data_IF_709638075889
#
_entry.id   IF_709638075889
#
_cell.length_a   1.000
_cell.length_b   1.000
_cell.length_c   1.000
_cell.angle_alpha   90.00
_cell.angle_beta   90.00
_cell.angle_gamma   90.00
#
_symmetry.space_group_name_H-M   'P 1'
#
loop_
_entity.id
_entity.type
_entity.pdbx_description
1 polymer ?
#
# COMPACT_ATOMS: atom_id res chain seq x y z
N UNK A 1 6.63 20.24 49.93
CA UNK A 1 5.48 20.04 48.74
C UNK A 1 6.54 20.30 47.56
N UNK A 2 6.66 18.70 46.75
CA UNK A 2 7.23 18.89 46.20
C UNK A 2 6.42 19.00 44.42
N UNK A 3 6.95 19.89 43.40
CA UNK A 3 5.74 19.63 42.59
C UNK A 3 6.53 19.05 41.41
N UNK A 4 5.89 17.85 41.61
CA UNK A 4 6.14 16.42 40.09
C UNK A 4 5.89 17.20 39.02
N UNK A 5 7.02 17.51 37.52
CA UNK A 5 6.91 17.99 36.83
C UNK A 5 5.99 16.69 36.06
N UNK A 6 4.55 16.77 35.31
CA UNK A 6 3.82 16.37 34.66
C UNK A 6 4.43 16.38 33.22
N UNK A 7 5.62 15.15 32.70
CA UNK A 7 5.65 15.35 31.36
C UNK A 7 4.80 14.45 30.49
N UNK A 8 3.88 15.36 30.12
CA UNK A 8 2.66 15.03 29.15
C UNK A 8 3.49 14.73 27.44
N UNK A 9 3.67 13.21 27.39
CA UNK A 9 4.05 12.75 26.32
C UNK A 9 2.96 13.13 25.38
N UNK A 10 3.22 14.30 24.73
CA UNK A 10 2.07 14.25 23.29
C UNK A 10 2.24 12.86 22.42
N UNK A 11 1.26 12.20 22.03
CA UNK A 11 1.23 10.94 21.50
C UNK A 11 1.61 11.74 20.01
N UNK A 12 2.15 11.15 19.15
CA UNK A 12 2.90 11.88 17.80
C UNK A 12 1.28 11.50 16.71
N UNK A 13 0.57 13.00 16.82
CA UNK A 13 -0.62 13.39 16.02
C UNK A 13 -0.54 12.91 14.39
N UNK A 14 1.08 11.91 14.19
CA UNK A 14 0.61 11.33 13.17
C UNK A 14 0.37 10.51 12.91
N UNK A 15 -0.57 9.87 11.44
CA UNK A 15 -1.13 8.69 11.84
C UNK A 15 -0.08 7.62 11.16
N UNK A 16 -0.49 6.81 12.31
CA UNK A 16 0.64 5.45 11.99
C UNK A 16 0.41 4.70 10.54
N UNK A 17 1.04 5.57 9.53
CA UNK A 17 1.01 4.55 8.36
C UNK A 17 2.08 3.85 8.63
N UNK A 18 0.86 2.25 8.66
CA UNK A 18 2.18 1.28 8.80
C UNK A 18 3.23 0.74 7.23
N UNK A 19 2.64 1.27 5.96
CA UNK A 19 3.64 1.47 5.24
C UNK A 19 3.82 2.93 4.38
N UNK A 20 4.83 3.31 3.70
CA UNK A 20 4.95 4.50 3.13
C UNK A 20 4.43 4.28 2.06
N UNK A 21 4.00 3.10 1.19
CA UNK A 21 3.59 3.08 -0.28
C UNK A 21 2.76 1.97 -0.41
N UNK A 22 1.85 1.83 -0.75
CA UNK A 22 0.74 1.00 -1.80
C UNK A 22 1.27 0.63 -2.40
N UNK A 23 1.90 -0.25 -3.45
CA UNK A 23 2.14 -0.41 -4.30
C UNK A 23 1.09 -1.25 -5.38
N UNK A 24 0.01 -1.05 -5.99
CA UNK A 24 -0.82 -1.68 -6.97
C UNK A 24 -0.48 -1.80 -8.76
N UNK A 25 -0.62 -2.96 -8.96
CA UNK A 25 -0.24 -3.50 -10.12
C UNK A 25 -1.01 -4.67 -10.44
N UNK A 26 -0.94 -4.68 -12.15
CA UNK A 26 -1.43 -6.19 -12.68
C UNK A 26 -0.46 -7.31 -12.98
N UNK A 27 -0.18 -8.16 -12.01
CA UNK A 27 0.67 -9.26 -12.05
C UNK A 27 0.95 -9.83 -12.82
N UNK A 28 0.21 -10.39 -14.05
CA UNK A 28 0.14 -10.78 -15.33
C UNK A 28 1.27 -10.20 -16.77
N UNK A 29 1.04 -8.65 -16.11
CA UNK A 29 1.71 -7.95 -17.32
C UNK A 29 3.40 -7.14 -16.67
N UNK A 30 3.24 -7.25 -15.04
CA UNK A 30 4.33 -6.64 -14.68
C UNK A 30 5.50 -7.18 -13.64
N UNK A 31 4.70 -8.53 -13.03
CA UNK A 31 5.08 -8.49 -11.64
C UNK A 31 6.78 -9.11 -11.68
N UNK A 32 7.38 -10.11 -12.47
CA UNK A 32 8.40 -9.87 -13.05
C UNK A 32 9.37 -9.15 -13.78
N UNK A 33 8.76 -8.15 -13.88
CA UNK A 33 9.50 -7.18 -14.54
C UNK A 33 9.15 -5.79 -13.99
N UNK A 34 9.10 -4.83 -14.57
CA UNK A 34 8.92 -3.70 -13.86
C UNK A 34 8.95 -3.16 -12.34
N UNK A 35 7.20 -4.02 -12.39
CA UNK A 35 7.10 -3.69 -10.68
C UNK A 35 8.01 -4.70 -9.74
N UNK A 36 8.76 -5.48 -10.34
CA UNK A 36 9.87 -6.48 -9.30
C UNK A 36 11.16 -5.68 -8.96
N UNK A 37 11.56 -4.60 -10.02
CA UNK A 37 12.37 -3.96 -10.59
C UNK A 37 12.29 -2.65 -9.18
N UNK A 38 11.16 -2.09 -9.14
CA UNK A 38 10.29 -0.89 -8.46
C UNK A 38 10.36 -1.77 -7.24
N UNK A 39 9.96 -2.68 -6.84
CA UNK A 39 9.95 -3.05 -5.38
C UNK A 39 11.17 -3.03 -4.58
N UNK A 40 12.32 -3.69 -5.10
CA UNK A 40 13.90 -4.08 -5.08
C UNK A 40 14.18 -2.52 -4.80
N UNK A 41 14.10 -1.44 -5.46
CA UNK A 41 14.47 -0.28 -5.06
C UNK A 41 13.78 0.33 -4.32
N UNK A 42 12.53 0.42 -4.16
CA UNK A 42 11.55 0.84 -2.79
C UNK A 42 12.55 0.35 -1.52
N UNK A 43 12.62 -0.88 -1.68
CA UNK A 43 13.53 -1.96 -0.16
C UNK A 43 14.58 -1.42 0.12
N UNK A 44 15.28 -1.32 -1.15
CA UNK A 44 16.80 -0.53 -0.93
C UNK A 44 17.06 0.89 -0.54
N UNK A 45 16.09 1.29 -0.68
CA UNK A 45 15.82 2.67 0.01
C UNK A 45 15.16 2.65 1.22
N UNK A 46 15.07 2.09 2.14
CA UNK A 46 14.13 1.51 3.34
C UNK A 46 12.92 1.59 3.29
N UNK A 47 12.09 2.03 2.35
CA UNK A 47 10.61 2.26 1.65
C UNK A 47 9.78 0.95 2.04
N UNK A 48 9.07 1.40 3.10
CA UNK A 48 8.34 0.23 3.66
C UNK A 48 7.51 0.07 2.45
N UNK A 49 6.95 -0.50 1.98
CA UNK A 49 6.07 -1.11 0.91
C UNK A 49 4.85 -1.91 0.95
N UNK A 50 3.75 -2.14 0.79
CA UNK A 50 2.41 -3.25 0.42
C UNK A 50 2.88 -3.14 -0.86
N UNK A 51 3.11 -4.62 -0.78
CA UNK A 51 2.84 -4.70 -2.95
C UNK A 51 1.86 -6.15 -3.20
N UNK A 52 0.60 -5.08 -3.72
CA UNK A 52 -0.71 -5.97 -3.76
C UNK A 52 -0.50 -6.94 -5.21
N UNK A 53 -0.68 -7.70 -4.74
CA UNK A 53 -0.58 -9.02 -6.28
C UNK A 53 -1.49 -9.44 -6.13
N UNK A 54 -2.59 -9.00 -6.50
CA UNK A 54 -4.21 -9.65 -7.02
C UNK A 54 -3.96 -11.05 -7.65
N UNK A 55 -3.09 -11.50 -8.43
CA UNK A 55 -3.63 -12.92 -8.49
C UNK A 55 -3.22 -14.10 -7.58
N UNK A 56 -2.15 -14.20 -6.79
CA UNK A 56 -1.63 -14.31 -5.75
C UNK A 56 -3.19 -14.28 -4.74
N UNK A 57 -4.26 -13.84 -5.33
CA UNK A 57 -5.78 -13.34 -4.21
C UNK A 57 -6.70 -14.32 -5.03
N UNK A 58 -6.68 -14.79 -6.05
CA UNK A 58 -7.73 -14.96 -7.33
C UNK A 58 -8.50 -16.21 -6.35
N UNK A 59 -10.22 -15.72 -6.53
CA UNK A 59 -11.32 -16.03 -6.29
C UNK A 59 -11.45 -15.52 -4.74
N UNK A 60 -10.86 -14.80 -4.20
CA UNK A 60 -11.68 -14.05 -2.94
C UNK A 60 -12.02 -12.26 -3.03
N UNK A 61 -13.34 -12.25 -2.31
CA UNK A 61 -13.66 -10.61 -2.65
C UNK A 61 -12.01 -10.02 -1.84
N UNK A 62 -12.62 -9.01 -2.28
CA UNK A 62 -11.39 -7.67 -2.08
C UNK A 62 -11.20 -7.82 -0.07
N UNK A 63 -10.25 -8.17 -0.07
CA UNK A 63 -9.81 -8.69 1.19
C UNK A 63 -9.78 -7.50 2.17
N UNK A 64 -10.21 -7.97 3.36
CA UNK A 64 -10.78 -6.47 4.05
C UNK A 64 -9.06 -6.24 5.05
N UNK A 65 -7.68 -6.93 4.54
CA UNK A 65 -6.30 -6.47 4.51
C UNK A 65 -6.09 -5.69 3.03
N UNK A 66 -6.48 -5.84 2.14
CA UNK A 66 -6.27 -4.74 0.97
C UNK A 66 -6.89 -3.20 1.40
N UNK A 67 -8.04 -3.14 1.83
CA UNK A 67 -8.58 -1.94 2.28
C UNK A 67 -7.62 -1.60 3.28
N UNK A 68 -7.28 -2.19 4.56
CA UNK A 68 -6.38 -1.80 5.57
C UNK A 68 -4.94 -1.43 4.95
N UNK A 69 -4.62 -2.52 3.96
CA UNK A 69 -3.24 -1.93 2.94
C UNK A 69 -3.68 -0.52 2.67
N UNK A 70 -4.63 -0.05 2.29
CA UNK A 70 -4.79 0.94 1.02
C UNK A 70 -4.95 2.38 2.68
N UNK A 71 -5.28 1.68 3.57
CA UNK A 71 -5.82 3.27 4.60
C UNK A 71 -4.59 2.99 5.55
N UNK A 72 -3.38 2.40 6.27
CA UNK A 72 -2.32 2.44 6.37
C UNK A 72 -1.10 2.65 5.30
N UNK A 73 -1.51 3.15 4.47
CA UNK A 73 -0.43 3.41 3.58
C UNK A 73 -0.13 5.01 3.24
N UNK A 74 0.91 5.74 3.43
CA UNK A 74 1.37 6.89 3.21
C UNK A 74 0.93 7.62 1.77
N UNK A 75 1.58 6.71 0.65
CA UNK A 75 1.23 6.62 -0.75
C UNK A 75 0.57 5.93 -1.14
N UNK A 76 -0.03 6.12 -2.38
CA UNK A 76 -0.46 4.81 -3.57
C UNK A 76 0.58 4.88 -4.59
N UNK A 77 0.98 4.17 -5.37
CA UNK A 77 1.94 4.17 -6.29
C UNK A 77 1.20 3.33 -7.32
N UNK A 78 0.54 3.09 -8.50
CA UNK A 78 0.02 2.82 -9.34
C UNK A 78 0.15 2.42 -11.11
N UNK A 79 0.92 1.31 -11.09
CA UNK A 79 1.11 0.68 -12.58
C UNK A 79 0.49 0.40 -13.26
N UNK A 80 -0.18 1.19 -14.14
CA UNK A 80 -0.63 1.34 -15.55
C UNK A 80 0.18 0.25 -16.23
N UNK A 81 -0.70 -0.84 -16.76
CA UNK A 81 -0.06 -1.57 -18.00
C UNK A 81 -0.99 -1.81 -18.87
N UNK A 82 -0.90 -2.30 -19.89
CA UNK A 82 -1.98 -2.77 -21.27
C UNK A 82 -3.14 -2.58 -21.24
N UNK A 83 -3.13 -4.64 -20.20
CA UNK A 83 -4.46 -4.69 -19.64
C UNK A 83 -4.70 -4.81 -18.22
N UNK A 84 -4.21 -3.44 -17.71
CA UNK A 84 -5.04 -2.95 -15.84
C UNK A 84 -6.70 -2.87 -16.15
N UNK A 85 -7.04 -2.48 -16.76
CA UNK A 85 -8.17 -1.77 -17.38
C UNK A 85 -9.02 -3.03 -17.96
N UNK A 86 -8.58 -4.04 -18.32
CA UNK A 86 -9.17 -5.31 -18.82
C UNK A 86 -9.45 -6.17 -16.90
N UNK A 87 -8.55 -6.06 -15.68
CA UNK A 87 -9.14 -6.56 -14.81
C UNK A 87 -10.05 -5.53 -13.82
N UNK A 88 -11.46 -6.28 -13.24
CA UNK A 88 -12.20 -5.25 -12.60
C UNK A 88 -12.03 -5.19 -11.50
N UNK A 89 -11.27 -6.08 -10.41
CA UNK A 89 -10.22 -6.08 -9.53
C UNK A 89 -9.26 -4.91 -9.62
N UNK A 90 -8.41 -5.10 -10.54
CA UNK A 90 -7.35 -3.46 -10.79
C UNK A 90 -8.10 -2.12 -10.42
N UNK A 91 -9.80 -2.46 -11.20
CA UNK A 91 -10.48 -0.98 -10.93
C UNK A 91 -11.62 -0.58 -10.03
N UNK A 92 -11.47 -1.90 -8.70
CA UNK A 92 -12.09 -1.98 -7.78
C UNK A 92 -11.48 -1.01 -6.65
N UNK A 93 -9.82 -1.67 -6.83
CA UNK A 93 -8.92 -1.25 -6.27
C UNK A 93 -8.53 0.63 -6.56
N UNK A 94 -8.72 0.79 -7.93
CA UNK A 94 -8.61 1.90 -8.05
C UNK A 94 -9.51 3.26 -7.75
N UNK A 95 -10.92 2.70 -7.94
CA UNK A 95 -11.91 3.33 -7.16
C UNK A 95 -11.82 3.36 -5.94
N UNK A 96 -11.13 2.59 -4.93
CA UNK A 96 -10.80 2.83 -3.44
C UNK A 96 -9.42 3.62 -3.18
N UNK A 97 -8.74 3.90 -3.74
CA UNK A 97 -7.22 4.62 -3.44
C UNK A 97 -7.74 5.80 -3.91
N UNK A 98 -8.98 6.39 -4.81
CA UNK A 98 -9.68 7.91 -5.16
C UNK A 98 -10.41 7.99 -4.18
N UNK A 99 -11.18 7.41 -3.20
CA UNK A 99 -12.34 7.95 -2.21
C UNK A 99 -11.30 8.77 -1.28
#
# INVERSE_FOLDING_TARGET
>A
MSIQRISTSIPPLTPQWKYDVFLSFRGDDTRKAFTDHLYTALEHQGIITFRDDPELQKGKAISPELFAAIEESRFALIVLSQNYASSTWCLDDLVKILE
#
